data_IF_799133449233
#
_entry.id   IF_799133449233
#
_cell.length_a   1.000
_cell.length_b   1.000
_cell.length_c   1.000
_cell.angle_alpha   90.00
_cell.angle_beta   90.00
_cell.angle_gamma   90.00
#
_symmetry.space_group_name_H-M   'P 1'
#
loop_
_entity.id
_entity.type
_entity.pdbx_description
1 polymer ?
#
# COMPACT_ATOMS: atom_id res chain seq x y z
N UNK A 1 10.72 -75.53 -17.90
CA UNK A 1 9.79 -74.86 -16.55
C UNK A 1 10.04 -74.77 -15.44
N UNK A 2 11.32 -75.22 -14.83
CA UNK A 2 11.91 -75.24 -13.45
C UNK A 2 12.87 -74.06 -13.29
N UNK A 3 13.35 -73.58 -14.33
CA UNK A 3 14.02 -71.87 -14.10
C UNK A 3 13.40 -71.18 -14.46
N UNK A 4 12.46 -71.26 -15.38
CA UNK A 4 11.30 -69.89 -15.06
C UNK A 4 10.62 -69.41 -13.67
N UNK A 5 10.10 -70.58 -13.33
CA UNK A 5 9.22 -70.73 -11.86
C UNK A 5 11.03 -70.09 -10.97
N UNK A 6 11.89 -70.35 -11.27
CA UNK A 6 13.02 -69.44 -10.15
C UNK A 6 13.21 -68.12 -10.66
N UNK A 7 13.43 -67.72 -11.91
CA UNK A 7 13.81 -66.52 -12.16
C UNK A 7 12.14 -65.60 -12.14
N UNK A 8 10.98 -65.87 -11.89
CA UNK A 8 9.86 -65.35 -11.06
C UNK A 8 9.95 -65.17 -9.87
N UNK A 9 10.64 -66.43 -9.24
CA UNK A 9 10.56 -65.85 -7.49
C UNK A 9 11.76 -64.81 -6.80
N UNK A 10 12.72 -64.84 -7.65
CA UNK A 10 14.32 -64.02 -7.93
C UNK A 10 13.91 -62.47 -8.01
N UNK A 11 12.83 -62.14 -9.27
CA UNK A 11 11.84 -61.18 -9.58
C UNK A 11 11.71 -60.24 -9.05
N UNK A 12 10.52 -61.56 -8.14
CA UNK A 12 9.35 -61.09 -7.03
C UNK A 12 10.11 -61.19 -5.35
N UNK A 13 11.04 -61.71 -5.11
CA UNK A 13 11.81 -61.06 -3.90
C UNK A 13 12.87 -60.14 -4.06
N UNK A 14 13.70 -59.41 -5.60
CA UNK A 14 14.13 -58.32 -5.43
C UNK A 14 13.02 -57.09 -4.98
N UNK A 15 11.44 -57.11 -5.77
CA UNK A 15 10.23 -56.37 -5.78
C UNK A 15 10.56 -55.50 -3.94
N UNK A 16 10.42 -56.75 -3.00
CA UNK A 16 10.55 -56.55 -1.54
C UNK A 16 11.54 -55.69 -0.92
N UNK A 17 12.65 -55.75 -1.40
CA UNK A 17 13.73 -55.28 -1.01
C UNK A 17 14.21 -53.57 -1.39
N UNK A 18 13.19 -53.27 -2.13
CA UNK A 18 13.03 -51.64 -2.94
C UNK A 18 12.65 -50.53 -2.04
N UNK A 19 11.71 -51.02 -1.11
CA UNK A 19 10.53 -50.06 -0.18
C UNK A 19 11.19 -49.74 1.33
N UNK A 20 12.51 -50.30 1.58
CA UNK A 20 12.95 -49.79 3.15
C UNK A 20 13.70 -48.69 2.78
N UNK A 21 14.76 -48.15 2.15
CA UNK A 21 15.39 -47.01 1.87
C UNK A 21 14.73 -45.55 2.06
N UNK A 22 13.27 -45.52 0.99
CA UNK A 22 12.90 -44.35 0.82
C UNK A 22 11.87 -44.38 2.29
N UNK A 23 11.40 -45.23 3.33
CA UNK A 23 10.74 -44.99 3.95
C UNK A 23 11.92 -44.30 5.16
N UNK A 24 12.96 -44.53 5.18
CA UNK A 24 14.01 -44.19 6.11
C UNK A 24 14.35 -42.84 6.09
N UNK A 25 14.34 -42.16 4.36
CA UNK A 25 14.91 -40.63 3.82
C UNK A 25 13.27 -40.40 4.53
N UNK A 26 12.47 -40.56 4.27
CA UNK A 26 11.03 -39.74 4.68
C UNK A 26 10.79 -39.28 5.98
N UNK A 27 11.17 -40.12 6.57
CA UNK A 27 11.45 -40.64 8.24
C UNK A 27 12.60 -38.91 9.03
N UNK A 28 13.81 -39.20 8.26
CA UNK A 28 14.67 -38.11 8.35
C UNK A 28 14.36 -36.66 7.51
N UNK A 29 13.59 -36.73 6.79
CA UNK A 29 13.07 -35.08 5.87
C UNK A 29 11.93 -34.69 6.84
N UNK A 30 10.94 -35.62 7.62
CA UNK A 30 9.93 -34.95 8.63
C UNK A 30 10.60 -34.44 10.09
N UNK A 31 11.95 -35.23 10.36
CA UNK A 31 12.26 -34.75 11.46
C UNK A 31 13.27 -33.46 11.23
N UNK A 32 13.93 -33.14 10.16
CA UNK A 32 14.54 -31.66 9.46
C UNK A 32 13.71 -30.72 9.45
N UNK A 33 12.42 -31.08 9.10
CA UNK A 33 11.30 -30.33 8.68
C UNK A 33 11.01 -30.00 10.04
N UNK A 34 10.28 -30.79 10.91
CA UNK A 34 9.91 -30.05 12.53
C UNK A 34 11.27 -29.26 13.32
N UNK A 35 12.51 -29.96 13.19
CA UNK A 35 13.42 -29.28 13.84
C UNK A 35 13.33 -27.54 13.04
N UNK A 36 13.05 -27.44 11.50
CA UNK A 36 13.05 -26.24 10.72
C UNK A 36 11.92 -25.42 11.61
N UNK A 37 10.84 -26.18 11.66
CA UNK A 37 9.28 -25.37 12.25
C UNK A 37 9.63 -25.01 13.38
N UNK A 38 10.22 -25.57 14.43
CA UNK A 38 10.25 -25.65 15.80
C UNK A 38 11.44 -23.91 16.01
N UNK A 39 12.26 -24.47 14.99
CA UNK A 39 13.43 -22.93 14.97
C UNK A 39 12.51 -21.65 14.85
N UNK A 40 11.92 -21.51 13.48
CA UNK A 40 11.50 -20.92 13.08
C UNK A 40 9.90 -20.29 14.15
N UNK A 41 9.54 -21.30 14.60
CA UNK A 41 8.34 -21.02 15.95
C UNK A 41 8.97 -19.62 16.91
N UNK A 42 10.00 -21.22 17.07
CA UNK A 42 10.81 -20.00 18.47
C UNK A 42 11.33 -18.36 18.25
N UNK A 43 11.87 -18.32 16.50
CA UNK A 43 12.10 -16.89 16.41
C UNK A 43 10.92 -15.60 16.35
N UNK A 44 9.91 -16.64 15.77
CA UNK A 44 8.35 -16.07 15.67
C UNK A 44 8.23 -15.29 16.70
N UNK A 45 8.05 -16.43 17.15
CA UNK A 45 7.37 -15.84 19.02
C UNK A 45 7.87 -15.06 19.70
N UNK A 46 9.47 -14.78 19.22
CA UNK A 46 10.62 -13.74 20.08
C UNK A 46 9.94 -12.77 19.08
N UNK A 47 9.75 -12.53 17.97
CA UNK A 47 9.90 -11.57 17.49
C UNK A 47 8.60 -10.85 16.47
N UNK A 48 7.15 -11.60 17.01
CA UNK A 48 6.22 -10.74 16.87
C UNK A 48 5.63 -10.16 17.92
N UNK A 49 5.80 -8.55 17.26
CA UNK A 49 5.06 -7.79 18.15
C UNK A 49 5.23 -6.09 17.75
N UNK A 50 3.88 -5.83 17.32
CA UNK A 50 4.33 -4.30 16.79
C UNK A 50 4.51 -3.03 17.41
N UNK A 51 5.60 -2.68 17.75
CA UNK A 51 5.13 -1.74 18.40
C UNK A 51 5.02 -0.17 17.66
N UNK A 52 3.80 0.08 18.06
CA UNK A 52 2.56 0.95 17.86
C UNK A 52 2.69 2.19 18.99
N UNK A 53 3.31 3.18 18.67
CA UNK A 53 3.34 4.21 19.44
C UNK A 53 1.74 4.58 19.54
N UNK A 54 1.65 4.92 20.95
CA UNK A 54 -0.18 5.54 21.13
C UNK A 54 -0.29 6.78 20.49
N UNK A 55 -1.36 7.25 19.68
CA UNK A 55 -1.36 8.04 18.63
C UNK A 55 -1.44 9.51 19.83
N UNK A 56 -1.31 10.69 18.72
CA UNK A 56 -1.52 12.07 19.44
C UNK A 56 -2.90 12.05 20.35
N UNK A 57 -2.76 12.81 21.42
CA UNK A 57 -4.42 13.08 22.28
C UNK A 57 -5.84 13.59 21.47
N UNK A 58 -5.05 14.31 20.27
CA UNK A 58 -6.02 14.59 19.34
C UNK A 58 -6.44 13.75 18.21
N UNK A 59 -5.73 13.00 17.97
CA UNK A 59 -5.92 12.08 17.55
C UNK A 59 -6.47 10.90 17.59
N UNK A 60 -6.13 10.28 19.26
CA UNK A 60 -7.05 9.55 19.44
C UNK A 60 -8.60 9.70 20.01
N UNK A 61 -8.36 10.96 20.12
CA UNK A 61 -10.13 11.85 20.15
C UNK A 61 -10.68 11.79 18.79
N UNK A 62 -9.98 11.98 17.88
CA UNK A 62 -10.85 12.36 16.16
C UNK A 62 -11.09 10.70 15.58
N UNK A 63 -10.20 9.80 16.22
CA UNK A 63 -9.75 8.37 15.71
C UNK A 63 -11.04 7.26 16.63
N UNK A 64 -11.39 7.96 18.09
CA UNK A 64 -12.36 7.42 18.52
C UNK A 64 -13.48 7.22 18.05
N UNK A 65 -14.29 5.66 18.40
CA UNK A 65 -15.45 5.33 17.40
C UNK A 65 -14.96 5.03 15.98
N UNK A 66 -13.47 4.49 15.50
CA UNK A 66 -13.46 3.88 14.34
C UNK A 66 -13.19 2.84 14.51
N UNK A 67 -14.20 1.99 14.46
CA UNK A 67 -14.33 0.44 15.18
C UNK A 67 -13.06 -0.04 14.13
N UNK A 68 -13.13 -0.23 12.93
CA UNK A 68 -12.05 -0.57 12.32
C UNK A 68 -10.53 -0.84 12.42
N UNK A 69 -10.38 0.53 12.95
CA UNK A 69 -8.89 1.24 13.22
C UNK A 69 -8.76 0.37 14.85
N UNK A 70 -9.89 0.45 15.46
CA UNK A 70 -9.28 -0.09 17.06
C UNK A 70 -9.41 -1.94 17.21
N UNK A 71 -10.19 -2.26 15.64
CA UNK A 71 -10.33 -4.04 15.72
C UNK A 71 -8.57 -4.31 15.26
N UNK A 72 -8.63 -3.20 14.27
CA UNK A 72 -7.27 -3.90 13.33
C UNK A 72 -5.88 -3.29 14.17
N UNK A 73 -5.64 -2.70 15.32
CA UNK A 73 -4.73 -2.40 16.62
C UNK A 73 -4.93 -3.30 17.62
N UNK A 74 -5.97 -4.15 18.10
CA UNK A 74 -6.41 -5.28 18.84
C UNK A 74 -5.73 -6.21 18.08
N UNK A 75 -6.26 -6.97 17.19
CA UNK A 75 -5.48 -7.95 16.22
C UNK A 75 -4.20 -8.01 16.32
N UNK A 76 -3.15 -6.53 16.16
CA UNK A 76 -1.64 -6.39 15.91
C UNK A 76 -1.19 -7.07 17.48
N UNK A 77 -1.56 -6.41 18.43
CA UNK A 77 -1.34 -6.62 19.88
C UNK A 77 -1.92 -8.27 20.13
N UNK A 78 -2.66 -8.55 19.78
CA UNK A 78 -2.56 -10.29 20.17
C UNK A 78 -2.00 -11.14 19.43
N UNK A 79 -0.87 -11.68 20.50
CA UNK A 79 0.40 -12.69 19.62
C UNK A 79 0.04 -14.23 19.87
N UNK A 80 0.26 -14.31 18.90
CA UNK A 80 -0.54 -15.82 18.52
C UNK A 80 0.75 -17.00 19.59
N UNK A 81 0.14 -18.32 19.62
CA UNK A 81 0.02 -19.16 20.80
C UNK A 81 0.62 -20.45 20.32
N UNK A 82 1.50 -21.24 20.84
CA UNK A 82 1.22 -22.30 20.32
C UNK A 82 2.00 -22.80 19.08
N UNK A 83 1.49 -22.86 17.66
CA UNK A 83 1.95 -23.70 16.62
C UNK A 83 2.16 -22.66 15.78
N UNK A 84 2.80 -23.01 14.83
CA UNK A 84 3.09 -22.44 13.77
C UNK A 84 2.06 -21.66 12.46
N UNK A 85 1.40 -22.86 12.86
CA UNK A 85 -0.05 -23.00 12.04
C UNK A 85 -1.07 -21.85 12.71
N UNK A 86 -0.73 -21.66 14.40
CA UNK A 86 -1.67 -20.31 14.61
C UNK A 86 -1.13 -19.44 13.98
N UNK A 87 0.17 -18.87 13.50
CA UNK A 87 0.87 -17.68 13.22
C UNK A 87 -0.06 -17.55 11.99
N UNK A 88 0.09 -18.38 11.05
CA UNK A 88 -0.58 -18.26 10.03
C UNK A 88 -1.90 -17.70 9.64
N UNK A 89 -2.58 -18.60 10.60
CA UNK A 89 -3.92 -17.98 10.53
C UNK A 89 -4.27 -17.03 11.48
N UNK A 90 -3.35 -16.08 12.36
CA UNK A 90 -3.26 -15.19 12.42
C UNK A 90 -2.97 -14.19 11.51
N UNK A 91 -1.90 -14.12 10.59
CA UNK A 91 -1.69 -13.24 9.91
C UNK A 91 -2.72 -13.49 8.50
N UNK A 92 -3.63 -14.28 8.17
CA UNK A 92 -4.70 -14.35 6.99
C UNK A 92 -5.65 -13.35 7.80
N UNK A 93 -5.78 -13.32 9.24
CA UNK A 93 -6.81 -12.36 10.04
C UNK A 93 -6.64 -11.15 9.43
N UNK A 94 -5.32 -10.85 9.92
CA UNK A 94 -4.73 -9.57 9.83
C UNK A 94 -4.69 -8.88 8.30
N UNK A 95 -4.27 -9.62 7.93
CA UNK A 95 -4.67 -9.52 6.36
C UNK A 95 -6.53 -8.56 5.83
N UNK A 96 -7.33 -9.85 6.61
CA UNK A 96 -9.02 -9.51 6.15
C UNK A 96 -8.77 -8.03 7.25
N UNK A 97 -8.33 -8.06 8.14
CA UNK A 97 -9.02 -6.76 9.15
C UNK A 97 -8.03 -5.47 8.50
N UNK A 98 -6.56 -5.57 8.08
CA UNK A 98 -6.09 -4.42 7.48
C UNK A 98 -6.67 -3.78 5.70
N UNK A 99 -6.99 -5.12 5.40
CA UNK A 99 -8.07 -4.64 3.96
C UNK A 99 -9.71 -3.79 4.76
N UNK A 100 -10.30 -4.28 5.24
CA UNK A 100 -11.18 -4.14 6.27
C UNK A 100 -11.32 -2.22 6.44
N UNK A 101 -10.07 -2.13 7.71
CA UNK A 101 -9.27 -0.66 7.74
C UNK A 101 -9.37 0.18 6.60
N UNK A 102 -8.83 -0.29 5.23
CA UNK A 102 -8.69 0.87 4.33
C UNK A 102 -9.46 1.13 3.51
N UNK A 103 -10.45 0.01 3.53
CA UNK A 103 -11.74 0.08 2.52
C UNK A 103 -13.01 1.50 3.26
N UNK A 104 -12.58 1.33 5.06
CA UNK A 104 -13.69 2.27 5.67
C UNK A 104 -13.11 3.20 6.47
N UNK A 105 -12.07 3.96 5.62
CA UNK A 105 -11.38 5.15 6.26
C UNK A 105 -12.63 6.36 6.71
N UNK A 106 -13.06 7.23 7.63
CA UNK A 106 -13.81 8.10 8.11
C UNK A 106 -13.78 9.23 6.95
N UNK A 107 -14.67 10.19 6.88
CA UNK A 107 -14.79 11.03 5.15
C UNK A 107 -13.35 12.03 5.85
N UNK A 108 -13.40 12.40 7.15
CA UNK A 108 -12.18 13.37 7.38
C UNK A 108 -10.89 13.18 7.17
N UNK A 109 -10.82 11.73 7.15
CA UNK A 109 -9.28 11.00 6.94
C UNK A 109 -8.95 10.29 5.43
N UNK A 110 -10.14 10.62 4.94
CA UNK A 110 -10.28 9.64 3.49
C UNK A 110 -9.39 10.70 2.57
N UNK A 111 -8.25 10.97 2.52
CA UNK A 111 -7.09 11.71 1.89
C UNK A 111 -6.44 10.38 1.29
N UNK A 112 -5.76 10.95 -0.35
CA UNK A 112 -5.21 9.99 -0.98
C UNK A 112 -4.19 9.64 -0.03
N UNK A 113 -3.21 10.35 0.53
CA UNK A 113 -1.99 10.67 1.30
C UNK A 113 -2.27 9.03 2.57
N UNK A 114 -3.53 9.02 3.34
CA UNK A 114 -3.78 7.89 4.19
C UNK A 114 -3.98 6.69 3.63
N UNK A 115 -4.85 6.94 2.16
CA UNK A 115 -5.15 5.65 1.29
C UNK A 115 -3.68 4.95 1.05
N UNK A 116 -3.28 5.43 0.43
CA UNK A 116 -1.48 5.57 0.24
C UNK A 116 -0.62 4.59 1.20
N UNK A 117 -0.62 4.82 2.52
CA UNK A 117 -0.05 4.50 3.55
C UNK A 117 -0.54 3.17 4.06
N UNK A 118 -2.05 3.28 4.08
CA UNK A 118 -2.81 2.37 4.64
C UNK A 118 -2.54 1.14 3.52
N UNK A 119 -2.51 1.03 1.97
CA UNK A 119 -2.33 0.35 1.11
C UNK A 119 -0.89 -0.22 1.03
N UNK A 120 0.11 0.56 1.70
CA UNK A 120 1.36 -0.62 2.19
C UNK A 120 1.15 -1.56 3.52
N UNK A 121 -0.05 -0.94 4.48
CA UNK A 121 0.27 -1.81 5.36
C UNK A 121 -0.47 -3.00 5.06
N UNK A 122 -1.43 -2.86 3.82
CA UNK A 122 -1.94 -3.95 3.69
C UNK A 122 -0.83 -5.15 2.64
N UNK A 123 -0.24 -4.47 1.87
CA UNK A 123 0.80 -5.33 1.36
C UNK A 123 1.49 -5.76 1.91
N UNK A 124 2.56 -5.17 2.64
CA UNK A 124 3.17 -5.75 3.83
C UNK A 124 2.93 -7.13 4.65
N UNK A 125 1.42 -6.77 4.82
CA UNK A 125 0.70 -7.60 5.93
C UNK A 125 0.34 -9.23 4.84
N UNK A 126 -0.07 -8.95 3.91
CA UNK A 126 -0.01 -9.80 2.34
C UNK A 126 1.31 -10.56 2.59
N UNK A 127 2.05 -9.93 2.37
CA UNK A 127 3.44 -10.72 1.73
C UNK A 127 3.85 -11.36 3.18
N UNK A 128 3.83 -10.05 4.62
CA UNK A 128 4.02 -11.87 5.86
C UNK A 128 3.13 -13.25 5.17
N UNK A 129 1.89 -12.84 4.84
CA UNK A 129 0.96 -14.12 5.13
C UNK A 129 2.03 -14.84 3.70
N UNK A 130 2.09 -14.52 2.67
CA UNK A 130 2.12 -15.18 1.59
C UNK A 130 3.85 -15.67 2.07
N UNK A 131 4.61 -15.22 2.92
CA UNK A 131 5.99 -16.04 3.39
C UNK A 131 5.63 -16.66 4.30
N UNK A 132 5.01 -16.63 5.25
CA UNK A 132 4.39 -17.56 6.07
C UNK A 132 3.84 -18.84 5.15
N UNK A 133 2.99 -19.22 4.34
CA UNK A 133 2.64 -20.06 4.03
C UNK A 133 3.74 -20.94 2.58
N UNK A 134 4.98 -20.74 2.55
CA UNK A 134 5.83 -20.95 1.75
C UNK A 134 6.57 -21.94 2.25
N UNK A 135 6.62 -23.27 1.55
CA UNK A 135 7.08 -24.64 2.42
C UNK A 135 8.80 -24.24 3.21
N UNK A 136 9.67 -23.51 2.81
CA UNK A 136 10.54 -22.49 3.52
C UNK A 136 10.33 -21.03 3.84
N UNK A 137 10.11 -21.21 4.84
CA UNK A 137 9.55 -19.76 5.47
C UNK A 137 10.75 -19.11 6.16
N UNK A 138 10.91 -17.67 5.48
CA UNK A 138 12.01 -16.77 5.42
C UNK A 138 11.61 -15.87 6.54
N UNK A 139 11.97 -16.62 8.20
CA UNK A 139 11.88 -15.64 9.25
C UNK A 139 12.32 -14.42 9.09
N UNK A 140 13.45 -14.07 9.06
CA UNK A 140 13.99 -12.74 8.57
C UNK A 140 13.43 -11.81 7.73
N UNK A 141 12.71 -12.28 6.59
CA UNK A 141 11.90 -11.28 5.84
C UNK A 141 10.37 -10.84 6.88
N UNK A 142 10.10 -11.86 7.21
CA UNK A 142 8.73 -12.00 8.28
C UNK A 142 9.14 -10.73 9.10
N UNK A 143 10.08 -11.11 9.54
CA UNK A 143 10.16 -9.77 10.80
C UNK A 143 10.56 -8.30 10.28
N UNK A 144 11.51 -8.52 9.09
CA UNK A 144 11.28 -7.23 8.52
C UNK A 144 9.83 -6.60 8.07
N UNK A 145 9.11 -7.03 7.50
CA UNK A 145 7.40 -7.15 7.22
C UNK A 145 6.73 -6.60 8.61
N UNK A 146 7.05 -7.11 9.74
CA UNK A 146 6.82 -6.73 10.59
C UNK A 146 7.16 -5.17 11.35
N UNK A 147 8.38 -5.11 11.56
CA UNK A 147 9.20 -3.65 11.35
C UNK A 147 8.44 -2.65 9.95
N UNK A 148 8.27 -2.88 9.29
CA UNK A 148 7.44 -2.38 8.10
C UNK A 148 5.83 -1.97 8.65
N UNK A 149 5.50 -2.35 8.95
CA UNK A 149 4.17 -2.28 9.49
C UNK A 149 3.60 -1.69 10.65
N UNK A 150 5.12 -1.93 11.38
CA UNK A 150 4.96 -0.91 12.24
C UNK A 150 5.21 0.33 12.21
N UNK A 151 6.06 0.85 11.34
CA UNK A 151 6.81 1.93 10.65
C UNK A 151 5.77 2.58 10.30
N UNK A 152 4.73 2.09 9.08
CA UNK A 152 3.96 2.51 8.01
C UNK A 152 2.34 2.82 9.01
N UNK A 153 2.06 2.08 10.27
CA UNK A 153 1.14 2.64 11.25
C UNK A 153 1.50 3.70 11.84
N UNK A 154 2.55 4.12 12.03
CA UNK A 154 3.44 5.25 12.66
C UNK A 154 3.06 6.17 12.19
N UNK A 155 3.44 6.47 10.93
CA UNK A 155 3.46 7.07 9.72
C UNK A 155 2.22 7.39 9.00
N UNK A 156 0.93 6.60 9.53
CA UNK A 156 -0.45 6.99 9.18
C UNK A 156 -0.65 7.97 10.26
N UNK A 157 -0.44 7.61 11.73
CA UNK A 157 -0.53 8.21 12.67
C UNK A 157 -0.40 9.97 12.94
N UNK A 158 0.82 9.81 12.29
CA UNK A 158 1.59 11.25 11.93
C UNK A 158 0.76 12.15 10.76
N UNK A 159 0.50 11.56 10.29
CA UNK A 159 -0.71 11.61 8.63
C UNK A 159 -2.16 12.29 8.99
N UNK A 160 -2.70 11.46 10.13
CA UNK A 160 -3.49 11.56 11.08
C UNK A 160 -3.39 12.95 11.48
N UNK A 161 -2.30 13.28 12.05
CA UNK A 161 -2.16 14.68 13.06
C UNK A 161 -1.63 15.97 12.46
N UNK A 162 -0.82 15.32 10.91
CA UNK A 162 -1.16 16.80 10.00
C UNK A 162 -2.31 17.16 9.66
N UNK A 163 -3.35 16.29 9.37
CA UNK A 163 -4.45 16.05 8.71
C UNK A 163 -5.33 17.03 9.48
N UNK A 164 -5.24 16.83 11.04
CA UNK A 164 -6.36 17.61 11.99
C UNK A 164 -5.27 19.39 12.45
N UNK A 165 -3.81 18.90 12.15
CA UNK A 165 -3.21 20.50 12.16
C UNK A 165 -3.75 21.29 11.00
N UNK A 166 -3.51 20.55 9.64
CA UNK A 166 -4.20 21.69 8.37
C UNK A 166 -5.50 22.25 8.68
N UNK A 167 -6.80 21.13 9.26
CA UNK A 167 -8.42 21.45 9.37
C UNK A 167 -8.17 22.58 10.54
N UNK A 168 -7.22 22.85 11.69
CA UNK A 168 -7.30 24.04 12.45
C UNK A 168 -6.81 25.35 11.90
N UNK A 169 -6.11 25.38 10.64
CA UNK A 169 -5.90 26.72 10.41
C UNK A 169 -6.55 27.62 9.78
N UNK A 170 -6.72 28.50 9.85
CA UNK A 170 -7.95 29.93 10.01
C UNK A 170 -7.87 29.79 8.66
N UNK A 171 -9.08 29.91 7.69
CA UNK A 171 -8.90 30.59 6.56
C UNK A 171 -8.73 31.95 6.00
N UNK A 172 -7.74 32.55 5.27
CA UNK A 172 -7.41 33.74 5.00
C UNK A 172 -8.97 34.21 4.22
N UNK A 173 -8.93 35.71 4.94
CA UNK A 173 -10.16 36.33 3.89
C UNK A 173 -9.99 36.10 2.24
N UNK A 174 -10.98 36.09 1.76
CA UNK A 174 -10.49 35.56 0.05
C UNK A 174 -10.12 34.20 0.13
N UNK A 175 -10.15 33.29 0.20
CA UNK A 175 -9.50 31.74 -0.05
C UNK A 175 -10.58 30.77 0.22
N UNK A 176 -11.59 31.68 1.00
CA UNK A 176 -13.22 31.26 0.47
C UNK A 176 -14.07 31.57 -0.43
N UNK A 177 -13.19 32.53 -0.69
CA UNK A 177 -14.47 33.13 -2.17
C UNK A 177 -14.12 32.60 -3.10
N UNK A 178 -12.22 32.40 -3.46
CA UNK A 178 -11.47 31.13 -4.34
C UNK A 178 -12.06 29.69 -4.76
N UNK A 179 -12.14 29.90 -3.54
CA UNK A 179 -12.48 28.03 -3.44
C UNK A 179 -13.78 27.87 -3.89
N UNK A 180 -14.60 28.67 -3.35
CA UNK A 180 -16.43 28.67 -4.53
C UNK A 180 -16.04 29.29 -5.73
N UNK A 181 -14.97 30.22 -6.35
CA UNK A 181 -14.90 30.08 -7.65
C UNK A 181 -14.63 29.04 -8.62
N UNK A 182 -13.72 28.38 -7.90
CA UNK A 182 -13.03 27.18 -7.92
C UNK A 182 -13.93 25.96 -7.88
N UNK A 183 -14.87 26.00 -7.46
CA UNK A 183 -16.10 25.23 -7.24
C UNK A 183 -17.10 24.89 -8.84
N UNK A 184 -16.67 24.01 -9.84
CA UNK A 184 -16.91 24.10 -11.41
C UNK A 184 -18.55 23.20 -10.71
N UNK A 185 -19.40 22.59 -9.85
CA UNK A 185 -20.45 22.27 -9.88
C UNK A 185 -21.41 23.42 -9.58
N UNK A 186 -20.84 24.53 -9.13
CA UNK A 186 -21.57 25.66 -9.29
C UNK A 186 -21.79 26.27 -10.41
N UNK A 187 -20.71 26.14 -11.28
CA UNK A 187 -20.79 26.90 -12.76
C UNK A 187 -21.79 26.23 -13.57
N UNK A 188 -22.86 27.38 -13.96
CA UNK A 188 -24.00 27.22 -14.83
C UNK A 188 -23.47 25.93 -16.19
N UNK A 189 -23.85 25.05 -16.43
CA UNK A 189 -23.73 24.23 -17.65
C UNK A 189 -24.35 25.32 -18.87
N UNK A 190 -22.80 25.25 -19.56
CA UNK A 190 -23.19 25.83 -20.92
C UNK A 190 -24.41 25.86 -21.83
N UNK A 191 -24.62 24.77 -21.43
CA UNK A 191 -26.34 23.86 -21.95
C UNK A 191 -27.80 24.56 -21.90
N UNK A 192 -27.31 24.55 -20.58
CA UNK A 192 -28.68 25.22 -19.83
C UNK A 192 -28.97 26.93 -19.77
N UNK A 193 -27.86 27.48 -20.43
CA UNK A 193 -28.03 28.95 -21.02
C UNK A 193 -30.04 29.20 -21.82
N UNK A 194 -30.60 29.60 -21.99
CA UNK A 194 -31.31 30.03 -22.52
C UNK A 194 -30.68 30.87 -23.49
N UNK A 195 -30.66 30.68 -24.87
CA UNK A 195 -30.25 31.66 -25.68
C UNK A 195 -31.36 32.77 -25.84
N UNK A 196 -31.06 33.61 -25.29
CA UNK A 196 -31.98 34.49 -25.96
C UNK A 196 -31.60 35.16 -27.37
N UNK A 197 -32.35 34.74 -27.91
CA UNK A 197 -32.69 35.04 -29.49
C UNK A 197 -32.24 36.80 -29.29
N UNK A 198 -31.89 37.50 -29.95
CA UNK A 198 -31.47 38.97 -30.22
C UNK A 198 -30.63 40.09 -29.70
N UNK A 199 -29.92 39.54 -28.55
CA UNK A 199 -29.02 39.89 -27.80
C UNK A 199 -27.50 40.09 -28.91
N UNK A 200 -27.36 41.68 -29.25
CA UNK A 200 -25.98 41.56 -30.38
C UNK A 200 -24.52 40.95 -29.18
N UNK A 201 -23.93 40.14 -29.77
CA UNK A 201 -22.77 39.80 -29.29
C UNK A 201 -21.60 41.28 -28.61
N UNK A 202 -21.60 41.30 -27.27
CA UNK A 202 -20.19 42.54 -27.08
C UNK A 202 -19.33 42.30 -28.06
N UNK A 203 -19.15 43.82 -28.89
CA UNK A 203 -17.84 43.53 -29.77
C UNK A 203 -17.15 43.74 -28.57
N UNK A 204 -15.66 42.39 -29.25
CA UNK A 204 -14.95 42.75 -28.35
C UNK A 204 -13.62 43.89 -28.45
N UNK A 205 -14.00 45.05 -27.42
CA UNK A 205 -12.96 46.08 -27.42
C UNK A 205 -11.71 45.28 -28.20
N UNK A 206 -10.69 46.10 -28.48
CA UNK A 206 -9.25 45.70 -28.72
C UNK A 206 -8.36 45.97 -27.69
N UNK A 207 -8.09 44.80 -26.82
CA UNK A 207 -7.13 45.30 -25.79
C UNK A 207 -6.03 46.11 -26.15
N UNK A 208 -5.88 47.21 -25.74
CA UNK A 208 -4.78 48.44 -25.53
C UNK A 208 -3.71 48.06 -24.98
N UNK A 209 -2.61 47.56 -25.20
CA UNK A 209 -1.52 47.05 -24.40
C UNK A 209 -1.33 48.43 -23.27
N UNK A 210 -1.50 47.72 -21.83
CA UNK A 210 -1.27 48.76 -20.82
C UNK A 210 0.26 48.88 -20.77
N UNK A 211 0.94 50.28 -21.30
CA UNK A 211 2.09 49.98 -20.89
C UNK A 211 2.16 50.03 -19.20
N UNK A 212 3.18 49.31 -19.18
CA UNK A 212 3.66 48.74 -17.96
C UNK A 212 4.89 50.23 -17.67
N UNK A 213 4.57 51.08 -16.68
CA UNK A 213 4.66 52.22 -16.51
C UNK A 213 6.41 51.99 -15.64
N UNK A 214 6.86 50.87 -15.38
CA UNK A 214 7.93 49.68 -14.46
C UNK A 214 8.94 49.54 -15.34
N UNK A 215 8.79 49.16 -16.81
CA UNK A 215 9.82 48.92 -17.78
C UNK A 215 11.02 49.33 -17.45
N UNK A 216 12.39 48.68 -17.72
CA UNK A 216 13.44 49.39 -17.76
C UNK A 216 13.93 49.61 -19.28
N UNK A 217 14.39 50.60 -19.23
CA UNK A 217 14.53 51.33 -20.83
C UNK A 217 15.91 49.97 -21.54
N UNK A 218 15.54 49.31 -22.43
CA UNK A 218 15.89 48.35 -23.36
C UNK A 218 17.23 48.65 -23.89
N UNK A 219 18.49 48.78 -23.42
CA UNK A 219 19.61 48.30 -24.35
C UNK A 219 19.55 47.36 -25.86
N UNK A 220 19.40 47.96 -26.90
CA UNK A 220 19.32 47.30 -27.93
C UNK A 220 20.57 46.48 -28.66
N UNK A 221 20.31 45.11 -28.73
CA UNK A 221 21.17 44.50 -28.95
C UNK A 221 20.36 43.47 -29.95
N UNK A 222 20.53 43.50 -31.62
CA UNK A 222 20.69 42.95 -32.50
C UNK A 222 20.91 41.87 -32.41
N UNK A 223 19.83 40.67 -32.71
CA UNK A 223 20.19 39.50 -32.64
C UNK A 223 20.20 38.85 -34.29
N UNK A 224 21.15 39.22 -35.16
CA UNK A 224 20.69 38.42 -36.49
C UNK A 224 20.77 37.15 -36.18
N UNK A 225 19.55 36.54 -37.73
CA UNK A 225 19.14 35.28 -37.38
C UNK A 225 19.76 34.79 -38.63
N UNK A 226 20.89 34.26 -38.73
CA UNK A 226 21.25 33.36 -39.31
C UNK A 226 20.35 32.58 -40.08
N UNK A 227 20.10 31.97 -41.16
CA UNK A 227 19.43 31.21 -41.99
C UNK A 227 20.38 30.04 -41.58
N UNK A 228 20.07 28.67 -40.88
CA UNK A 228 20.71 27.24 -41.63
C UNK A 228 19.82 26.97 -42.85
N UNK A 229 20.33 25.95 -43.24
CA UNK A 229 19.56 25.35 -44.69
C UNK A 229 19.41 23.74 -44.77
N UNK A 230 18.07 23.51 -45.73
CA UNK A 230 17.83 22.41 -45.57
C UNK A 230 18.56 21.01 -45.87
N UNK A 231 19.00 20.25 -45.55
CA UNK A 231 19.57 19.09 -45.65
C UNK A 231 18.62 17.90 -46.00
N UNK A 232 18.60 17.92 -47.40
CA UNK A 232 17.65 16.48 -48.03
C UNK A 232 18.80 15.33 -47.64
N UNK A 233 18.41 14.20 -47.40
CA UNK A 233 18.65 12.98 -47.21
C UNK A 233 17.94 12.30 -48.68
N UNK A 234 19.15 11.48 -49.44
CA UNK A 234 18.64 10.82 -50.40
C UNK A 234 17.43 9.18 -49.59
#
# INVERSE_FOLDING_TARGET
MKYLKIITFSLLALLVFSCKDDDQLRIAETQRTEKTNDSILKVLSRNWHFDVPPPAPKVAQRISGWNEWEQFNNELQQKPTGTLEAFKRKAKVMVTKASVLRDNIPPFFNKPQVRARLDVVVTNIQMMYTYMNLETIPDKKIISLIGNVTRELTATQNQFDEIIRFSEIPKEEGEEQMLRALDTTRLANPDDIPMEEGRPLPQAQPLTPKVNPYAPAGHGAGYNRKRLGKRNNP
#
